data_IF_663458538310
#
_entry.id   IF_663458538310
#
_cell.length_a   1.000
_cell.length_b   1.000
_cell.length_c   1.000
_cell.angle_alpha   90.00
_cell.angle_beta   90.00
_cell.angle_gamma   90.00
#
_symmetry.space_group_name_H-M   'P 1'
#
loop_
_entity.id
_entity.type
_entity.pdbx_description
1 polymer ?
#
# COMPACT_ATOMS: atom_id res chain seq x y z
N UNK A 1 17.81 17.57 23.79
CA UNK A 1 18.65 17.75 22.46
C UNK A 1 17.28 17.87 21.52
N UNK A 2 16.68 19.03 20.77
CA UNK A 2 15.85 18.51 19.75
C UNK A 2 16.68 17.26 18.48
N UNK A 3 16.20 17.03 18.14
CA UNK A 3 16.29 15.76 16.53
C UNK A 3 15.41 16.71 15.54
N UNK A 4 15.86 17.23 15.01
CA UNK A 4 16.27 17.51 13.05
C UNK A 4 14.71 16.60 13.26
N UNK A 5 13.87 17.71 12.48
CA UNK A 5 12.16 16.79 12.63
C UNK A 5 12.31 16.84 10.69
N UNK A 6 12.35 15.06 10.49
CA UNK A 6 11.71 15.08 9.31
C UNK A 6 10.70 15.05 8.57
N UNK A 7 10.88 16.16 7.48
CA UNK A 7 10.24 16.45 6.77
C UNK A 7 8.97 15.13 6.20
N UNK A 8 7.76 14.92 6.39
CA UNK A 8 7.01 14.11 6.05
C UNK A 8 7.15 13.45 4.68
N UNK A 9 7.51 14.06 3.78
CA UNK A 9 8.12 13.43 2.39
C UNK A 9 9.18 12.98 2.54
N UNK A 10 9.95 13.44 3.08
CA UNK A 10 11.39 12.46 3.38
C UNK A 10 10.61 10.95 3.62
N UNK A 11 9.75 10.77 4.85
CA UNK A 11 9.29 9.76 5.13
C UNK A 11 8.62 8.78 4.38
N UNK A 12 8.28 9.27 3.07
CA UNK A 12 7.79 8.25 2.14
C UNK A 12 8.90 7.61 1.24
N UNK A 13 10.75 8.33 0.99
CA UNK A 13 11.25 7.91 -0.15
C UNK A 13 11.38 6.48 -0.45
N UNK A 14 10.97 5.83 0.87
CA UNK A 14 11.31 4.25 0.74
C UNK A 14 10.78 3.97 -0.27
N UNK A 15 9.42 3.89 -0.50
CA UNK A 15 8.70 3.90 -1.69
C UNK A 15 8.98 4.48 -2.83
N UNK A 16 9.39 3.18 -3.64
CA UNK A 16 9.65 4.00 -5.11
C UNK A 16 8.30 4.30 -6.34
N UNK A 17 7.57 3.59 -5.95
CA UNK A 17 6.03 3.87 -7.02
C UNK A 17 5.04 3.82 -5.58
N UNK A 18 4.32 4.51 -6.03
CA UNK A 18 2.59 4.98 -4.79
C UNK A 18 1.68 5.37 -5.65
N UNK A 19 1.09 4.54 -5.53
CA UNK A 19 -0.81 4.54 -6.30
C UNK A 19 -1.72 5.09 -5.30
N UNK A 20 -2.47 5.09 -6.00
CA UNK A 20 -4.14 5.39 -5.44
C UNK A 20 -4.88 5.08 -6.46
N UNK A 21 -5.80 4.06 -6.53
CA UNK A 21 -6.23 3.26 -7.03
C UNK A 21 -8.58 4.46 -6.78
N UNK A 22 -8.61 4.57 -8.16
CA UNK A 22 -10.06 5.24 -7.48
C UNK A 22 -10.77 4.94 -8.96
N UNK A 23 -12.42 4.76 -8.68
CA UNK A 23 -13.54 4.64 -9.99
C UNK A 23 -13.29 6.05 -10.48
N UNK A 24 -13.65 5.95 -12.05
CA UNK A 24 -13.60 7.03 -12.70
C UNK A 24 -14.80 8.20 -12.25
N UNK A 25 -16.16 7.49 -11.97
CA UNK A 25 -16.86 8.31 -11.43
C UNK A 25 -17.21 8.70 -9.79
N UNK A 26 -16.06 8.66 -8.84
CA UNK A 26 -16.10 8.75 -7.78
C UNK A 26 -15.08 10.36 -7.65
N UNK A 27 -15.00 10.90 -7.80
CA UNK A 27 -14.30 12.59 -8.48
C UNK A 27 -14.31 12.64 -6.59
N UNK A 28 -15.38 12.80 -6.16
CA UNK A 28 -15.64 13.26 -4.35
C UNK A 28 -14.80 12.28 -3.74
N UNK A 29 -14.46 11.32 -4.03
CA UNK A 29 -13.22 10.83 -3.07
C UNK A 29 -12.00 10.75 -3.39
N UNK A 30 -11.62 10.75 -4.69
CA UNK A 30 -10.48 11.54 -5.00
C UNK A 30 -9.85 12.75 -4.43
N UNK A 31 -10.57 13.72 -4.47
CA UNK A 31 -10.65 15.41 -4.06
C UNK A 31 -10.24 14.93 -2.01
N UNK A 32 -11.03 14.23 -1.71
CA UNK A 32 -11.11 13.70 0.02
C UNK A 32 -9.08 12.99 -0.24
N UNK A 33 -9.04 12.15 -0.78
CA UNK A 33 -7.89 11.65 -0.76
C UNK A 33 -6.63 12.47 -1.33
N UNK A 34 -7.25 13.42 -1.99
CA UNK A 34 -5.80 14.27 -2.70
C UNK A 34 -5.81 14.64 -0.89
N UNK A 35 -6.67 15.60 -0.50
CA UNK A 35 -6.39 16.31 0.83
C UNK A 35 -5.63 15.57 1.61
N UNK A 36 -6.40 14.52 2.09
CA UNK A 36 -5.49 13.25 3.08
C UNK A 36 -3.96 13.08 2.68
N UNK A 37 -3.57 12.79 1.07
CA UNK A 37 -1.99 12.63 0.63
C UNK A 37 -1.37 14.35 0.97
N UNK A 38 -2.04 15.55 1.17
CA UNK A 38 -1.56 16.67 0.99
C UNK A 38 -0.63 16.83 2.70
N UNK A 39 -2.18 16.50 3.37
CA UNK A 39 -1.61 16.77 4.67
C UNK A 39 -0.67 15.98 5.22
N UNK A 40 -0.13 14.54 4.59
CA UNK A 40 1.36 14.05 5.29
C UNK A 40 2.31 14.45 4.29
N UNK A 41 2.24 15.34 3.01
CA UNK A 41 3.45 15.75 2.44
C UNK A 41 3.74 14.12 1.28
N UNK A 42 2.35 13.47 0.84
CA UNK A 42 2.40 12.58 -0.10
C UNK A 42 1.80 12.95 -0.95
N UNK A 43 0.74 14.01 -1.88
CA UNK A 43 0.00 14.12 -2.76
C UNK A 43 1.04 14.07 -3.70
N UNK A 44 2.20 15.11 -4.15
CA UNK A 44 2.98 15.06 -5.52
C UNK A 44 4.01 13.77 -5.91
N UNK A 45 3.87 12.81 -5.10
CA UNK A 45 4.42 11.36 -5.19
C UNK A 45 3.20 10.12 -5.73
N UNK A 46 1.99 10.54 -5.48
CA UNK A 46 1.19 9.85 -5.55
C UNK A 46 0.16 9.89 -6.98
N UNK A 47 0.49 8.91 -8.14
CA UNK A 47 0.03 8.40 -9.58
C UNK A 47 -1.69 7.67 -9.48
N UNK A 48 -2.77 8.42 -9.40
CA UNK A 48 -4.21 8.24 -9.47
C UNK A 48 -4.40 7.30 -10.69
N UNK A 49 -4.93 5.90 -10.32
CA UNK A 49 -4.68 4.33 -11.29
C UNK A 49 -6.65 4.83 -11.51
N UNK A 50 -6.97 5.33 -12.42
CA UNK A 50 -8.14 5.92 -12.73
C UNK A 50 -8.85 4.61 -13.23
N UNK A 51 -9.86 4.03 -12.64
CA UNK A 51 -10.40 2.46 -13.45
C UNK A 51 -12.10 2.68 -13.90
N UNK A 52 -12.43 2.28 -14.75
CA UNK A 52 -13.94 1.95 -14.77
C UNK A 52 -14.54 1.04 -13.90
N UNK A 53 -15.50 1.33 -13.38
CA UNK A 53 -16.06 0.18 -12.51
C UNK A 53 -16.54 -1.01 -13.09
N UNK A 54 -16.26 -2.27 -13.12
CA UNK A 54 -16.17 -3.40 -13.99
C UNK A 54 -18.00 -3.65 -13.74
N UNK A 55 -18.51 -3.85 -14.95
CA UNK A 55 -19.58 -4.05 -15.29
C UNK A 55 -20.80 -4.98 -14.42
N UNK A 56 -20.14 -6.16 -14.23
CA UNK A 56 -21.12 -7.34 -13.45
C UNK A 56 -20.34 -7.77 -12.34
N UNK A 57 -18.86 -8.18 -12.17
CA UNK A 57 -18.22 -8.46 -11.01
C UNK A 57 -16.85 -7.55 -10.21
N UNK A 58 -17.38 -7.16 -9.55
CA UNK A 58 -16.87 -5.59 -8.96
C UNK A 58 -15.72 -6.81 -8.32
N UNK A 59 -15.31 -7.97 -8.13
CA UNK A 59 -14.13 -8.70 -7.23
C UNK A 59 -12.69 -8.68 -8.02
N UNK A 60 -13.39 -9.05 -9.33
CA UNK A 60 -12.47 -9.12 -10.37
C UNK A 60 -12.17 -7.78 -11.00
N UNK A 61 -12.90 -6.59 -10.72
CA UNK A 61 -12.32 -4.65 -11.42
C UNK A 61 -11.29 -4.47 -10.40
N UNK A 62 -11.80 -5.23 -8.65
CA UNK A 62 -10.63 -4.54 -7.86
C UNK A 62 -9.52 -5.47 -7.98
N UNK A 63 -9.13 -6.79 -8.04
CA UNK A 63 -8.34 -7.65 -8.60
C UNK A 63 -7.50 -6.92 -9.62
N UNK A 64 -8.20 -6.72 -10.75
CA UNK A 64 -7.55 -6.44 -12.17
C UNK A 64 -6.67 -4.39 -11.65
N UNK A 65 -7.46 -4.04 -10.66
CA UNK A 65 -7.01 -2.69 -10.80
C UNK A 65 -5.87 -2.80 -9.94
N UNK A 66 -5.80 -3.70 -9.04
CA UNK A 66 -4.46 -3.68 -7.94
C UNK A 66 -3.07 -4.62 -8.79
N UNK A 67 -3.37 -6.00 -9.76
CA UNK A 67 -2.64 -5.84 -10.74
C UNK A 67 -1.66 -4.93 -11.54
N UNK A 68 -2.76 -4.22 -12.39
CA UNK A 68 -2.52 -2.66 -12.86
C UNK A 68 -1.30 -2.23 -12.29
N UNK A 69 -1.64 -1.81 -10.80
CA UNK A 69 -0.71 -1.30 -10.08
C UNK A 69 0.76 -1.56 -10.05
N UNK A 70 0.63 -3.12 -9.33
CA UNK A 70 1.87 -4.04 -9.66
C UNK A 70 2.39 -4.12 -10.83
N UNK A 71 1.91 -4.46 -11.98
CA UNK A 71 2.63 -4.19 -12.85
C UNK A 71 3.29 -3.31 -13.37
N UNK A 72 2.74 -1.85 -13.23
CA UNK A 72 3.38 -0.59 -13.48
C UNK A 72 4.36 -0.46 -12.96
N UNK A 73 4.47 -0.76 -11.78
CA UNK A 73 5.28 -0.61 -10.51
C UNK A 73 6.67 -1.21 -10.74
N UNK A 74 6.39 -2.67 -10.97
CA UNK A 74 7.37 -3.87 -11.75
C UNK A 74 7.87 -3.19 -13.04
N UNK A 75 7.53 -2.96 -13.86
CA UNK A 75 8.04 -2.66 -15.09
C UNK A 75 8.81 -1.11 -15.01
N UNK A 76 8.44 0.23 -14.09
CA UNK A 76 9.25 1.04 -13.50
C UNK A 76 10.69 0.70 -12.82
N UNK A 77 10.62 -0.36 -12.46
CA UNK A 77 11.74 -0.90 -11.43
C UNK A 77 11.46 -0.44 -10.15
N UNK A 78 10.48 -0.52 -9.90
CA UNK A 78 10.35 -0.30 -8.45
C UNK A 78 10.89 -1.58 -7.66
N UNK A 79 11.28 -1.17 -6.36
CA UNK A 79 11.55 -2.22 -5.11
C UNK A 79 10.60 -2.25 -4.51
N UNK A 80 9.75 -1.10 -3.83
CA UNK A 80 9.02 -1.29 -3.07
C UNK A 80 7.40 -0.51 -3.78
N UNK A 81 6.65 -0.92 -3.25
CA UNK A 81 5.31 -0.17 -4.44
C UNK A 81 4.41 -0.04 -3.72
N UNK A 82 2.96 0.63 -3.25
CA UNK A 82 2.67 1.22 -2.06
C UNK A 82 1.51 1.41 -2.84
N UNK A 83 0.20 1.09 -2.68
CA UNK A 83 -0.87 1.00 -3.23
C UNK A 83 -2.25 1.40 -2.33
N UNK A 84 -3.00 2.43 -2.36
CA UNK A 84 -3.84 2.86 -1.33
C UNK A 84 -5.51 3.04 -2.55
N UNK A 85 -6.03 2.56 -1.91
CA UNK A 85 -7.52 3.08 -2.09
C UNK A 85 -8.14 4.49 -2.04
N UNK A 86 -9.02 5.05 -2.91
CA UNK A 86 -9.24 6.25 -2.57
C UNK A 86 -10.63 6.67 -1.43
N UNK A 87 -10.20 5.95 -0.34
CA UNK A 87 -11.26 6.14 0.87
C UNK A 87 -9.67 6.16 2.01
N UNK A 88 -9.09 6.24 1.63
CA UNK A 88 -7.91 6.87 2.64
C UNK A 88 -8.29 7.86 3.71
N UNK A 89 -7.53 7.26 5.04
CA UNK A 89 -7.91 8.44 5.87
C UNK A 89 -6.44 8.69 6.92
N UNK A 90 -6.08 9.39 7.06
CA UNK A 90 -4.81 9.49 7.78
C UNK A 90 -5.17 9.95 9.04
N UNK A 91 -5.43 9.17 10.50
CA UNK A 91 -5.10 9.45 11.47
C UNK A 91 -4.42 9.31 12.54
N UNK A 92 -3.85 10.42 13.07
CA UNK A 92 -2.27 10.83 13.71
C UNK A 92 -1.34 9.75 13.12
N UNK A 93 -1.17 10.59 12.08
CA UNK A 93 0.36 10.47 10.85
C UNK A 93 1.46 10.81 12.35
N UNK A 94 2.00 10.26 12.10
CA UNK A 94 3.60 10.31 12.48
C UNK A 94 4.86 10.23 11.30
N UNK A 95 5.11 11.08 10.64
CA UNK A 95 6.61 10.77 9.64
C UNK A 95 7.48 10.28 10.28
N UNK A 96 7.65 9.89 11.51
CA UNK A 96 8.93 9.68 12.41
C UNK A 96 8.70 8.22 12.39
N UNK A 97 7.41 7.48 13.28
CA UNK A 97 6.92 6.16 13.21
C UNK A 97 7.36 5.68 11.60
N UNK A 98 6.76 6.15 10.76
CA UNK A 98 6.93 5.70 9.31
C UNK A 98 8.34 5.99 9.07
N UNK A 99 8.88 6.48 9.59
CA UNK A 99 10.83 6.47 8.74
C UNK A 99 11.46 5.30 9.11
N UNK A 100 10.96 5.02 10.68
CA UNK A 100 11.23 4.14 12.13
C UNK A 100 11.16 2.68 11.11
N UNK A 101 9.93 2.21 10.61
CA UNK A 101 9.35 1.66 10.76
C UNK A 101 9.90 1.33 8.93
N UNK A 102 10.28 1.79 7.95
CA UNK A 102 10.99 2.40 6.43
C UNK A 102 12.47 1.81 6.66
N UNK A 103 13.03 2.18 7.53
CA UNK A 103 14.28 2.21 8.11
C UNK A 103 14.91 0.71 8.52
N UNK A 104 14.13 -0.15 9.13
CA UNK A 104 14.06 -1.25 9.84
C UNK A 104 13.28 -2.68 8.67
N UNK A 105 12.94 -1.97 7.40
CA UNK A 105 12.16 -2.54 6.41
C UNK A 105 13.58 -2.83 5.16
N UNK A 106 13.99 -1.91 5.32
CA UNK A 106 15.49 -1.57 4.55
C UNK A 106 16.45 -2.06 4.99
N UNK A 107 16.60 -2.82 6.23
CA UNK A 107 17.78 -3.26 6.81
C UNK A 107 17.71 -4.75 6.36
N UNK A 108 16.30 -5.59 6.65
CA UNK A 108 15.89 -6.67 6.32
C UNK A 108 15.11 -6.85 4.73
N UNK A 109 15.43 -8.13 4.12
CA UNK A 109 14.23 -8.49 2.85
C UNK A 109 13.86 -9.71 3.50
N UNK A 110 12.80 -9.85 4.55
CA UNK A 110 12.76 -10.80 5.58
C UNK A 110 11.53 -10.11 5.77
N UNK A 111 10.54 -9.69 4.53
CA UNK A 111 9.33 -9.13 4.21
C UNK A 111 8.68 -9.42 3.33
N UNK A 112 7.13 -9.48 2.97
CA UNK A 112 6.86 -9.72 2.20
C UNK A 112 5.84 -7.89 1.37
N UNK A 113 4.92 -7.93 2.41
CA UNK A 113 4.07 -6.62 2.87
C UNK A 113 3.96 -6.32 4.11
N UNK A 114 4.14 -4.73 3.88
CA UNK A 114 3.75 -3.37 5.27
C UNK A 114 2.46 -3.01 4.58
N UNK A 115 1.46 -3.47 5.69
CA UNK A 115 -0.04 -3.00 5.59
C UNK A 115 0.37 -1.05 6.58
N UNK A 116 -0.45 -0.60 5.94
CA UNK A 116 -0.95 0.86 6.66
C UNK A 116 -1.88 0.83 6.87
N UNK A 117 -3.34 0.06 6.08
CA UNK A 117 -4.46 -0.17 6.61
C UNK A 117 -5.18 -1.23 5.81
N UNK A 118 -5.47 -1.90 7.05
CA UNK A 118 -5.98 -3.39 7.08
C UNK A 118 -7.14 -4.10 8.29
N UNK A 119 -7.97 -4.76 8.08
CA UNK A 119 -8.15 -5.74 9.17
C UNK A 119 -7.48 -7.10 9.46
N UNK A 120 -6.83 -7.19 10.27
CA UNK A 120 -6.19 -7.81 10.98
C UNK A 120 -6.99 -9.20 12.09
N UNK A 121 -6.13 -10.47 12.52
CA UNK A 121 -6.45 -11.66 13.23
C UNK A 121 -6.14 -10.74 14.53
N UNK A 122 -4.48 -10.64 14.66
CA UNK A 122 -4.21 -10.31 15.53
C UNK A 122 -2.84 -9.94 15.24
N UNK A 123 -1.91 -9.18 16.27
CA UNK A 123 -0.78 -8.40 16.26
C UNK A 123 0.38 -9.01 17.23
N UNK A 124 1.59 -8.89 16.76
CA UNK A 124 2.66 -9.29 18.09
C UNK A 124 4.01 -8.29 17.42
N UNK A 125 4.48 -7.63 18.58
CA UNK A 125 5.42 -6.62 18.63
C UNK A 125 6.59 -7.02 18.16
N UNK A 126 7.29 -6.77 17.22
CA UNK A 126 8.82 -6.48 16.71
C UNK A 126 9.50 -5.53 17.48
N UNK A 127 10.83 -5.93 16.91
CA UNK A 127 11.77 -5.00 18.14
C UNK A 127 11.82 -3.53 17.80
N UNK A 128 11.19 -3.04 16.85
CA UNK A 128 10.85 -2.05 16.46
C UNK A 128 9.55 -1.63 16.96
N UNK A 129 9.35 -0.79 17.92
CA UNK A 129 8.25 -0.23 18.31
C UNK A 129 7.04 -0.04 17.13
N UNK A 130 7.48 0.55 16.01
CA UNK A 130 6.96 1.55 14.92
C UNK A 130 6.73 0.15 13.71
N UNK A 131 6.48 -0.89 14.29
CA UNK A 131 6.64 -1.91 13.46
C UNK A 131 5.66 -3.19 13.92
N UNK A 132 4.61 -3.56 13.67
CA UNK A 132 4.41 -5.07 14.40
C UNK A 132 4.08 -5.92 13.67
N UNK A 133 4.04 -7.41 13.77
CA UNK A 133 3.92 -8.85 12.56
C UNK A 133 2.54 -8.38 12.88
N UNK A 134 1.75 -9.17 11.79
CA UNK A 134 -0.03 -9.20 11.55
C UNK A 134 -0.41 -9.99 11.25
N UNK A 135 -1.24 -11.00 11.67
CA UNK A 135 -2.26 -12.15 10.75
C UNK A 135 -3.03 -11.38 10.55
N UNK A 136 -2.77 -10.81 9.14
CA UNK A 136 -3.66 -10.49 7.95
C UNK A 136 -5.09 -11.03 7.42
N UNK A 137 -5.93 -10.35 7.83
CA UNK A 137 -7.42 -11.07 7.21
C UNK A 137 -8.08 -10.46 6.14
N UNK A 138 -7.94 -9.04 5.82
CA UNK A 138 -8.69 -9.08 4.74
C UNK A 138 -8.93 -7.47 4.58
N UNK A 139 -9.68 -6.41 3.46
CA UNK A 139 -9.79 -5.01 3.42
C UNK A 139 -8.47 -3.99 3.60
N UNK A 140 -7.51 -4.65 2.58
CA UNK A 140 -6.31 -3.74 2.46
C UNK A 140 -6.52 -2.35 1.62
N UNK A 141 -6.65 -1.49 2.39
CA UNK A 141 -6.77 -0.07 1.91
C UNK A 141 -5.05 0.71 1.84
N UNK A 142 -4.81 0.14 2.26
CA UNK A 142 -2.55 0.78 2.19
C UNK A 142 -2.10 0.11 2.14
N UNK A 143 -1.43 -0.71 1.63
CA UNK A 143 -0.44 -1.80 1.84
C UNK A 143 0.81 -1.31 0.47
N UNK A 144 2.02 -1.90 0.89
CA UNK A 144 3.25 -1.94 0.37
C UNK A 144 3.62 -3.10 0.11
N UNK A 145 4.23 -3.49 -0.71
CA UNK A 145 4.81 -4.96 -1.23
C UNK A 145 6.55 -4.61 -1.68
N UNK A 146 7.30 -5.42 -1.28
CA UNK A 146 8.39 -5.81 -2.00
C UNK A 146 8.28 -6.32 -3.22
N UNK A 147 9.91 -5.88 -4.11
CA UNK A 147 9.80 -6.46 -5.60
C UNK A 147 9.46 -7.88 -5.44
N UNK A 148 10.28 -8.93 -4.99
CA UNK A 148 10.34 -9.88 -5.05
C UNK A 148 8.47 -10.87 -4.56
N UNK A 149 7.88 -9.92 -3.75
CA UNK A 149 6.93 -10.43 -3.87
C UNK A 149 5.43 -9.67 -4.91
N UNK A 150 6.09 -8.62 -5.21
CA UNK A 150 4.87 -8.27 -6.19
C UNK A 150 5.12 -9.02 -7.44
N UNK A 151 5.89 -9.57 -7.83
CA UNK A 151 6.42 -10.38 -9.04
C UNK A 151 5.96 -11.21 -8.74
N UNK A 152 5.59 -12.17 -8.06
CA UNK A 152 5.04 -13.30 -7.50
C UNK A 152 3.35 -13.22 -7.71
N UNK A 153 2.76 -12.29 -7.38
CA UNK A 153 1.06 -12.35 -7.71
C UNK A 153 1.10 -11.25 -8.69
N UNK A 154 1.86 -10.85 -9.42
CA UNK A 154 1.75 -10.22 -10.85
C UNK A 154 1.42 -10.96 -12.07
N UNK A 155 2.10 -12.56 -11.29
CA UNK A 155 1.46 -13.75 -12.49
C UNK A 155 0.66 -13.75 -12.45
N UNK A 156 -0.39 -14.03 -11.18
CA UNK A 156 -1.42 -14.15 -10.81
C UNK A 156 -2.40 -13.78 -12.17
N UNK A 157 -3.78 -14.63 -12.45
CA UNK A 157 -4.62 -14.12 -13.45
C UNK A 157 -5.93 -14.39 -12.57
N UNK A 158 -7.66 -13.40 -12.58
CA UNK A 158 -7.96 -13.70 -11.94
C UNK A 158 -8.39 -15.00 -12.17
N UNK A 159 -8.69 -15.61 -11.10
CA UNK A 159 -9.65 -17.06 -11.49
C UNK A 159 -10.59 -17.40 -10.24
N UNK A 160 -11.34 -16.29 -9.94
CA UNK A 160 -12.31 -15.72 -8.79
C UNK A 160 -12.17 -15.56 -7.53
N UNK A 161 -10.74 -15.92 -7.17
CA UNK A 161 -10.20 -15.33 -5.98
C UNK A 161 -9.83 -13.45 -5.84
N UNK A 162 -10.74 -13.42 -4.87
CA UNK A 162 -10.65 -11.81 -5.16
C UNK A 162 -8.90 -11.52 -4.46
N UNK A 163 -9.00 -10.21 -4.45
CA UNK A 163 -7.51 -10.18 -4.50
C UNK A 163 -6.78 -10.17 -2.60
N UNK A 164 -7.73 -9.27 -1.69
CA UNK A 164 -7.50 -10.23 -0.65
C UNK A 164 -7.11 -11.37 -0.09
N UNK A 165 -8.20 -12.07 -0.54
CA UNK A 165 -7.79 -13.44 -0.11
C UNK A 165 -6.55 -14.65 -1.19
N UNK A 166 -6.23 -13.95 -2.25
CA UNK A 166 -4.74 -14.24 -2.87
C UNK A 166 -3.45 -13.47 -2.33
N UNK A 167 -4.03 -12.48 -2.01
CA UNK A 167 -3.02 -11.67 -0.52
C UNK A 167 -2.99 -12.22 0.47
N UNK A 168 -3.68 -13.20 1.22
CA UNK A 168 -3.69 -13.15 2.10
C UNK A 168 -2.98 -15.14 2.12
N UNK A 169 -3.44 -15.74 0.88
CA UNK A 169 -2.60 -17.22 0.89
C UNK A 169 -1.59 -17.16 0.33
N UNK A 170 -0.99 -15.37 -0.81
CA UNK A 170 0.40 -16.08 -1.21
C UNK A 170 1.51 -15.33 -0.35
N UNK A 171 1.29 -15.07 0.83
CA UNK A 171 2.49 -14.49 2.23
C UNK A 171 2.98 -15.62 2.26
N UNK A 172 4.91 -15.70 2.25
CA UNK A 172 5.44 -16.49 2.91
C UNK A 172 5.75 -16.69 4.29
N UNK A 173 5.92 -17.66 4.97
CA UNK A 173 5.90 -18.09 6.65
C UNK A 173 6.68 -17.80 7.15
#
# INVERSE_FOLDING_TARGET
MNKPDLSPTAAWSFFDRIYCISIDRRSDRREQAKKQFAEVGLLERVEFVIVAKHPQDREKGIFESHMCCLRKGLEAGAKHILIFEDDVFFQKFDSRSLHNACSQLGRSTNWDALFLGCITGGSTKTENSSLVRIQYRCLAHGYALNRPFAKRLARENWSGIPFDELLRRSRSH
#
